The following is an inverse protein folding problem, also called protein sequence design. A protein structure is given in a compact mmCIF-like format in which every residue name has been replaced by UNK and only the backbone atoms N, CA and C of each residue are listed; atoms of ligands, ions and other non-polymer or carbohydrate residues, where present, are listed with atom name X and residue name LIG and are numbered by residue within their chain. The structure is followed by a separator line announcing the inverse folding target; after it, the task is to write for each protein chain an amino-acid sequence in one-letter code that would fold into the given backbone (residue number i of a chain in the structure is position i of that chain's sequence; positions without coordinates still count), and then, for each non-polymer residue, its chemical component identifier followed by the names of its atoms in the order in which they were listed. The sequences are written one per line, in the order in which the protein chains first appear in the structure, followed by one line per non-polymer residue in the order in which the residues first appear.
data_IF_314445649055
#
_entry.id   IF_314445649055
#
_cell.length_a   1.000
_cell.length_b   1.000
_cell.length_c   1.000
_cell.angle_alpha   90.00
_cell.angle_beta   90.00
_cell.angle_gamma   90.00
#
_symmetry.space_group_name_H-M   'P 1'
#
loop_
_entity.id
_entity.type
_entity.pdbx_description
1 polymer ?
#
# COMPACT_ATOMS: atom_id res chain seq x y z
N UNK A 1 -28.09 1.60 16.56
CA UNK A 1 -27.72 1.59 16.09
C UNK A 1 -27.13 1.79 16.26
N UNK A 2 -26.55 1.41 16.54
CA UNK A 2 -25.82 1.91 16.61
C UNK A 2 -24.89 1.04 16.61
N UNK A 3 -25.25 0.60 16.29
CA UNK A 3 -24.92 -0.47 16.18
C UNK A 3 -23.48 -0.11 15.09
N UNK A 4 -23.82 0.15 14.32
CA UNK A 4 -22.86 -0.17 13.74
C UNK A 4 -21.48 0.43 14.44
N UNK A 5 -21.92 1.10 15.00
CA UNK A 5 -20.63 1.55 15.11
C UNK A 5 -19.72 0.88 15.65
N UNK A 6 -19.70 -0.01 15.42
CA UNK A 6 -18.88 -0.86 16.29
C UNK A 6 -17.51 -0.58 15.49
N UNK A 7 -17.73 -0.66 14.05
CA UNK A 7 -16.53 -0.92 13.52
C UNK A 7 -15.68 0.13 13.06
N UNK A 8 -15.86 0.61 13.73
CA UNK A 8 -14.90 1.59 13.90
C UNK A 8 -13.61 1.78 13.33
N UNK A 9 -13.22 1.79 12.80
CA UNK A 9 -12.00 1.83 11.91
C UNK A 9 -13.43 2.11 10.22
N UNK A 10 -13.74 1.69 10.17
CA UNK A 10 -14.70 1.79 8.85
C UNK A 10 -15.72 3.41 9.13
N UNK A 11 -16.26 3.38 10.28
CA UNK A 11 -16.69 4.59 10.24
C UNK A 11 -15.97 6.00 9.88
N UNK A 12 -14.49 5.54 10.04
CA UNK A 12 -13.80 6.65 9.68
C UNK A 12 -13.42 6.92 8.70
N UNK A 13 -13.88 5.95 7.73
CA UNK A 13 -13.63 5.63 6.20
C UNK A 13 -14.09 7.07 5.85
N UNK A 14 -13.14 7.61 4.57
CA UNK A 14 -13.26 8.54 3.64
C UNK A 14 -13.17 8.12 2.64
N UNK A 15 -13.89 8.31 1.52
CA UNK A 15 -13.77 8.32 -0.08
C UNK A 15 -13.14 9.40 -0.74
N UNK A 16 -11.83 8.88 -1.41
CA UNK A 16 -11.15 9.59 -1.75
C UNK A 16 -11.23 8.62 -3.53
N UNK A 17 -10.88 9.62 -4.46
CA UNK A 17 -11.41 9.57 -5.82
C UNK A 17 -10.15 9.74 -6.61
N UNK A 18 -9.75 8.41 -6.83
CA UNK A 18 -7.96 8.79 -7.51
C UNK A 18 -8.15 8.31 -9.03
N UNK A 19 -7.86 9.09 -10.51
CA UNK A 19 -7.73 8.66 -11.23
C UNK A 19 -6.45 7.76 -11.80
N UNK A 20 -6.58 6.80 -12.23
CA UNK A 20 -5.51 5.79 -12.54
C UNK A 20 -5.48 5.26 -14.21
N UNK A 21 -4.01 4.85 -14.84
CA UNK A 21 -4.66 4.56 -15.97
C UNK A 21 -4.65 3.53 -16.10
N UNK A 22 -4.70 3.14 -17.41
CA UNK A 22 -4.85 1.64 -18.00
C UNK A 22 -4.14 0.88 -17.41
N UNK A 23 -2.85 0.61 -17.76
CA UNK A 23 -1.98 -0.29 -16.77
C UNK A 23 -2.21 0.01 -15.63
N UNK A 24 -2.20 1.05 -14.73
CA UNK A 24 -2.22 1.03 -12.98
C UNK A 24 -3.70 0.25 -13.07
N UNK A 25 -4.28 0.11 -13.81
CA UNK A 25 -5.95 -0.60 -13.35
C UNK A 25 -5.41 -1.71 -13.84
N UNK A 26 -5.04 -2.58 -14.60
CA UNK A 26 -4.53 -3.67 -15.10
C UNK A 26 -3.88 -4.38 -14.04
N UNK A 27 -2.82 -3.52 -13.33
CA UNK A 27 -1.95 -3.79 -12.38
C UNK A 27 -2.46 -4.51 -11.00
N UNK A 28 -3.91 -3.55 -10.63
CA UNK A 28 -4.46 -3.80 -9.47
C UNK A 28 -5.62 -5.43 -9.86
N UNK A 29 -6.16 -5.17 -11.09
CA UNK A 29 -7.04 -6.09 -11.43
C UNK A 29 -6.60 -7.33 -11.22
N UNK A 30 -5.03 -7.60 -11.76
CA UNK A 30 -3.86 -9.11 -11.77
C UNK A 30 -4.15 -9.11 -10.27
N UNK A 31 -3.68 -8.67 -9.49
CA UNK A 31 -2.98 -9.14 -7.95
C UNK A 31 -5.00 -9.10 -7.29
N UNK A 32 -5.84 -9.10 -8.22
CA UNK A 32 -6.94 -9.45 -7.49
C UNK A 32 -7.41 -10.86 -7.90
N UNK A 33 -7.23 -11.01 -9.19
CA UNK A 33 -7.35 -12.24 -10.20
C UNK A 33 -6.60 -13.56 -9.42
N UNK A 34 -5.22 -13.04 -9.12
CA UNK A 34 -4.23 -13.94 -8.63
C UNK A 34 -5.02 -14.32 -7.19
N UNK A 35 -5.03 -13.47 -6.26
CA UNK A 35 -6.02 -14.12 -5.40
C UNK A 35 -6.70 -14.72 -5.31
N UNK A 36 -8.21 -14.73 -6.39
CA UNK A 36 -9.38 -15.22 -6.65
C UNK A 36 -9.20 -16.07 -6.76
N UNK A 37 -7.89 -16.73 -7.77
CA UNK A 37 -7.82 -18.38 -8.80
C UNK A 37 -6.94 -18.77 -7.60
N UNK A 38 -6.07 -18.64 -6.90
CA UNK A 38 -5.27 -19.24 -6.06
C UNK A 38 -5.99 -19.45 -4.83
N UNK A 39 -6.68 -18.47 -4.15
CA UNK A 39 -7.43 -18.95 -2.45
C UNK A 39 -8.34 -18.71 -2.47
N UNK A 40 -9.22 -18.60 -3.40
CA UNK A 40 -10.79 -18.35 -3.44
C UNK A 40 -11.66 -16.84 -2.88
N UNK A 41 -10.40 -15.89 -2.72
CA UNK A 41 -10.49 -14.22 -2.01
C UNK A 41 -10.61 -13.59 -3.13
N UNK A 42 -11.75 -12.57 -3.06
CA UNK A 42 -11.75 -11.70 -3.79
C UNK A 42 -11.51 -10.26 -3.32
N UNK A 43 -11.12 -9.90 -3.95
CA UNK A 43 -10.19 -8.41 -3.13
C UNK A 43 -10.57 -7.41 -4.49
N UNK A 44 -11.70 -6.07 -3.92
CA UNK A 44 -11.68 -5.27 -4.59
C UNK A 44 -10.35 -4.31 -4.79
N UNK A 45 -10.75 -3.58 -5.53
CA UNK A 45 -9.50 -2.40 -6.51
C UNK A 45 -9.06 -1.61 -4.64
N UNK A 46 -10.08 -1.34 -4.14
CA UNK A 46 -10.58 -0.34 -2.72
C UNK A 46 -9.60 -1.49 -1.74
N UNK A 47 -9.43 -2.58 -1.45
CA UNK A 47 -8.73 -3.10 -0.40
C UNK A 47 -7.49 -3.39 -1.14
N UNK A 48 -6.77 -3.39 -2.61
CA UNK A 48 -5.62 -3.52 -2.95
C UNK A 48 -5.21 -1.95 -2.38
N UNK A 49 -5.52 -1.02 -2.96
CA UNK A 49 -4.91 0.01 -2.49
C UNK A 49 -4.41 0.31 -1.27
N UNK A 50 -5.76 0.48 -0.53
CA UNK A 50 -5.22 0.51 1.38
C UNK A 50 -4.28 -0.76 1.60
N UNK A 51 -4.18 -1.52 1.03
CA UNK A 51 -3.36 -2.15 1.58
C UNK A 51 -1.68 -1.80 0.91
N UNK A 52 -1.72 -1.14 -0.33
CA UNK A 52 -0.88 -0.59 -0.18
C UNK A 52 -0.36 0.82 0.59
N UNK A 53 -1.31 1.77 0.79
CA UNK A 53 -0.97 2.48 1.62
C UNK A 53 -0.52 2.30 3.16
N UNK A 54 -1.32 1.27 3.48
CA UNK A 54 -0.76 0.49 5.01
C UNK A 54 0.24 0.16 4.89
N UNK A 55 1.12 -0.38 3.94
CA UNK A 55 2.38 -0.66 3.94
C UNK A 55 3.39 0.93 3.94
N UNK A 56 2.94 1.72 2.62
CA UNK A 56 3.77 2.76 2.79
C UNK A 56 4.06 3.99 3.95
N UNK A 57 2.44 3.46 4.26
CA UNK A 57 2.80 4.24 5.76
C UNK A 57 3.81 4.12 7.31
N UNK A 58 4.37 2.70 6.43
CA UNK A 58 5.13 2.32 7.66
C UNK A 58 6.64 2.82 7.57
N UNK A 59 6.96 3.32 5.72
CA UNK A 59 8.04 3.83 5.47
C UNK A 59 8.38 4.99 6.14
N UNK A 60 9.37 5.73 6.19
CA UNK A 60 9.76 6.77 6.76
C UNK A 60 9.98 7.68 5.70
N UNK A 61 8.88 8.19 5.00
CA UNK A 61 8.50 8.98 3.96
C UNK A 61 7.89 10.22 4.27
N UNK A 62 8.57 11.51 3.55
CA UNK A 62 7.40 12.60 3.79
C UNK A 62 7.61 13.27 2.16
N UNK A 63 6.69 14.02 2.16
CA UNK A 63 6.74 14.80 0.60
C UNK A 63 7.50 16.22 0.92
N UNK A 64 8.18 16.76 2.04
CA UNK A 64 8.42 17.67 1.78
C UNK A 64 9.41 18.10 0.39
N UNK A 65 9.63 19.14 0.06
CA UNK A 65 10.48 19.26 -1.11
C UNK A 65 10.27 18.33 -2.55
N UNK A 66 9.07 17.76 -2.51
CA UNK A 66 9.11 17.24 -3.65
C UNK A 66 8.05 18.20 -4.78
N UNK A 67 8.37 18.27 -5.97
CA UNK A 67 7.93 18.77 -6.48
C UNK A 67 7.07 18.05 -7.80
N UNK A 68 6.87 17.00 -7.96
CA UNK A 68 6.35 16.11 -8.98
C UNK A 68 5.95 15.18 -8.52
N UNK A 69 5.18 13.82 -9.35
CA UNK A 69 4.63 12.74 -8.79
C UNK A 69 5.82 11.69 -9.10
N UNK A 70 6.37 12.12 -9.90
CA UNK A 70 7.66 11.38 -10.17
C UNK A 70 8.70 11.32 -9.32
N UNK A 71 9.04 12.44 -9.26
CA UNK A 71 10.06 12.97 -7.76
C UNK A 71 9.35 11.89 -6.68
N UNK A 72 8.11 11.85 -6.27
CA UNK A 72 7.94 10.80 -5.37
C UNK A 72 7.94 9.36 -5.15
N UNK A 73 8.04 9.47 -6.82
CA UNK A 73 8.09 7.64 -6.74
C UNK A 73 9.34 7.79 -6.52
N UNK A 74 10.64 8.33 -7.07
CA UNK A 74 11.84 8.19 -6.84
C UNK A 74 12.05 8.08 -5.08
N UNK A 75 11.18 8.78 -4.47
CA UNK A 75 11.54 8.83 -3.23
C UNK A 75 10.61 7.96 -2.24
N UNK A 76 9.68 7.01 -3.11
CA UNK A 76 8.85 5.95 -2.60
C UNK A 76 10.16 4.96 -2.67
N UNK A 77 10.76 4.66 -4.02
CA UNK A 77 11.66 3.28 -4.01
C UNK A 77 12.74 3.66 -3.27
N UNK A 78 13.33 4.81 -3.19
CA UNK A 78 14.64 4.91 -2.03
C UNK A 78 13.80 4.44 -0.58
N UNK A 79 12.81 4.88 -0.23
CA UNK A 79 12.61 4.99 0.97
C UNK A 79 12.12 3.04 1.29
N UNK A 80 11.98 2.79 0.58
CA UNK A 80 11.61 1.09 0.55
C UNK A 80 13.26 0.43 0.18
N UNK A 81 14.39 0.77 -0.31
CA UNK A 81 15.64 -0.22 -0.26
C UNK A 81 15.59 0.24 1.09
N UNK A 82 15.71 1.33 1.51
CA UNK A 82 16.06 1.63 2.97
C UNK A 82 15.64 0.82 4.37
N UNK A 83 13.99 0.79 3.72
CA UNK A 83 13.94 -0.03 4.97
C UNK A 83 14.08 -1.35 4.58
N UNK A 84 14.19 -2.21 3.80
CA UNK A 84 14.70 -3.12 2.93
C UNK A 84 15.92 -3.71 4.10
N UNK A 85 16.73 -2.43 3.49
CA UNK A 85 17.80 -2.80 4.23
C UNK A 85 18.39 -3.01 4.95
N UNK A 86 17.61 -2.19 6.48
CA UNK A 86 17.97 -2.17 7.48
C UNK A 86 17.16 -3.63 8.29
N UNK A 87 15.85 -3.82 7.70
CA UNK A 87 15.22 -5.23 7.87
C UNK A 87 15.90 -6.45 7.82
N UNK A 88 17.21 -6.10 6.49
CA UNK A 88 18.12 -7.19 6.32
C UNK A 88 19.47 -7.42 7.43
N UNK A 89 19.68 -6.40 7.57
CA UNK A 89 21.03 -6.20 8.07
C UNK A 89 20.36 -6.66 9.63
N UNK A 90 18.82 -6.57 10.25
CA UNK A 90 19.06 -6.74 11.65
C UNK A 90 18.86 -8.43 11.46
N UNK A 91 18.33 -8.81 10.56
CA UNK A 91 18.10 -9.86 10.38
C UNK A 91 19.18 -11.18 10.13
N UNK A 92 20.08 -10.59 9.11
CA UNK A 92 21.34 -11.38 9.54
C UNK A 92 22.66 -10.93 10.51
N UNK A 93 22.43 -10.13 11.45
CA UNK A 93 22.97 -10.20 12.42
C UNK A 93 22.70 -11.32 12.78
N UNK A 94 21.59 -11.95 13.22
CA UNK A 94 20.71 -12.42 14.65
C UNK A 94 21.94 -14.18 13.60
N UNK A 95 21.76 -14.14 12.36
CA UNK A 95 22.17 -15.33 12.11
C UNK A 95 23.83 -15.43 11.86
N UNK A 96 24.51 -14.55 12.32
CA UNK A 96 25.48 -14.27 13.02
C UNK A 96 26.55 -15.25 12.55
#
# INVERSE_FOLDING_TARGET
MLANMPNNSHEHAHRVIAALNRDQVDFLDRLGKDALFSAGVKLSRTEILSAMVNVFRRLELNGEGVVSGDELELRIVDAMRKFRRDATQGGGISNG
#
